data_IF_017368966389
#
_entry.id   IF_017368966389
#
_cell.length_a   1.000
_cell.length_b   1.000
_cell.length_c   1.000
_cell.angle_alpha   90.00
_cell.angle_beta   90.00
_cell.angle_gamma   90.00
#
_symmetry.space_group_name_H-M   'P 1'
#
loop_
_entity.id
_entity.type
_entity.pdbx_description
1 polymer ?
#
# COMPACT_ATOMS: atom_id res chain seq x y z
N UNK A 1 0.06 4.85 16.10
CA UNK A 1 1.33 5.56 14.74
C UNK A 1 1.00 6.32 13.76
N UNK A 2 0.77 7.48 13.10
CA UNK A 2 0.33 7.81 11.94
C UNK A 2 1.44 7.86 10.70
N UNK A 3 0.49 7.67 9.72
CA UNK A 3 1.06 7.62 8.49
C UNK A 3 0.09 8.62 7.58
N UNK A 4 0.84 9.72 7.41
CA UNK A 4 0.02 11.16 6.61
C UNK A 4 0.10 10.67 5.23
N UNK A 5 -0.94 11.32 4.23
CA UNK A 5 -1.29 11.12 3.05
C UNK A 5 -1.80 12.33 2.62
N UNK A 6 -1.40 13.04 1.58
CA UNK A 6 -1.91 14.41 0.47
C UNK A 6 -3.12 13.86 0.06
N UNK A 7 -3.50 14.97 -0.68
CA UNK A 7 -5.23 14.56 -1.45
C UNK A 7 -4.44 13.93 -2.99
N UNK A 8 -3.70 13.99 -3.56
CA UNK A 8 -3.37 13.60 -4.22
C UNK A 8 -3.09 11.86 -4.45
N UNK A 9 -1.98 11.73 -3.07
CA UNK A 9 -1.41 10.24 -2.82
C UNK A 9 -3.36 9.14 -2.30
N UNK A 10 -3.69 9.82 -1.62
CA UNK A 10 -4.81 9.39 -1.35
C UNK A 10 -6.06 9.05 -2.48
N UNK A 11 -6.08 10.06 -3.33
CA UNK A 11 -7.07 9.59 -4.58
C UNK A 11 -6.01 8.69 -5.34
N UNK A 12 -4.96 8.33 -5.94
CA UNK A 12 -3.98 7.62 -6.31
C UNK A 12 -4.06 6.41 -5.92
N UNK A 13 -3.72 6.12 -4.60
CA UNK A 13 -4.39 5.24 -3.83
C UNK A 13 -5.80 4.41 -4.27
N UNK A 14 -6.68 5.57 -4.28
CA UNK A 14 -8.12 4.34 -4.71
C UNK A 14 -8.20 4.36 -6.06
N UNK A 15 -7.54 5.16 -7.31
CA UNK A 15 -7.51 4.56 -8.11
C UNK A 15 -6.46 3.69 -8.45
N UNK A 16 -5.69 2.97 -7.57
CA UNK A 16 -5.00 2.02 -7.62
C UNK A 16 -6.20 0.81 -7.15
N UNK A 17 -6.39 0.75 -5.75
CA UNK A 17 -7.26 0.26 -5.19
C UNK A 17 -8.46 -0.34 -6.73
N UNK A 18 -8.99 0.45 -7.37
CA UNK A 18 -9.96 0.19 -8.10
C UNK A 18 -9.79 -0.95 -9.38
N UNK A 19 -8.15 -0.28 -10.01
CA UNK A 19 -7.43 -1.03 -10.72
C UNK A 19 -6.93 -2.68 -10.24
N UNK A 20 -6.83 -2.65 -9.24
CA UNK A 20 -6.14 -3.92 -8.59
C UNK A 20 -7.90 -5.29 -8.81
N UNK A 21 -8.72 -4.58 -8.09
CA UNK A 21 -10.15 -5.25 -8.13
C UNK A 21 -10.75 -5.62 -9.88
N UNK A 22 -10.83 -4.18 -10.21
CA UNK A 22 -11.05 -4.87 -11.80
C UNK A 22 -10.26 -5.70 -12.26
N UNK A 23 -8.93 -5.87 -11.94
CA UNK A 23 -8.02 -6.72 -13.07
C UNK A 23 -8.24 -7.96 -12.21
N UNK A 24 -8.79 -8.26 -10.89
CA UNK A 24 -9.02 -9.50 -10.47
C UNK A 24 -10.32 -10.09 -10.85
N UNK A 25 -11.41 -9.31 -11.37
CA UNK A 25 -12.57 -9.53 -11.89
C UNK A 25 -12.10 -9.90 -13.38
N UNK A 26 -11.53 -9.44 -14.04
CA UNK A 26 -11.27 -9.82 -15.56
C UNK A 26 -10.63 -10.98 -15.37
N UNK A 27 -9.64 -11.66 -14.67
CA UNK A 27 -8.80 -12.76 -15.21
C UNK A 27 -9.43 -13.79 -14.78
N UNK A 28 -10.76 -13.86 -13.07
CA UNK A 28 -11.47 -14.69 -13.07
C UNK A 28 -10.70 -15.03 -11.42
N UNK A 29 -11.70 -16.04 -10.81
CA UNK A 29 -11.52 -16.01 -9.05
C UNK A 29 -9.56 -17.00 -8.81
N UNK A 30 -8.75 -16.07 -8.31
CA UNK A 30 -7.63 -16.09 -8.37
C UNK A 30 -7.33 -17.64 -7.44
N UNK A 31 -6.05 -18.53 -7.41
CA UNK A 31 -5.49 -19.09 -6.29
C UNK A 31 -5.04 -18.31 -4.98
N UNK A 32 -5.03 -18.91 -3.85
CA UNK A 32 -4.77 -18.64 -2.12
C UNK A 32 -4.07 -17.45 -2.02
N UNK A 33 -2.93 -17.13 -2.68
CA UNK A 33 -1.92 -16.26 -2.38
C UNK A 33 -2.36 -14.70 -3.03
N UNK A 34 -2.95 -14.86 -4.30
CA UNK A 34 -4.01 -13.70 -4.62
C UNK A 34 -5.12 -13.33 -4.11
N UNK A 35 -5.50 -14.37 -3.08
CA UNK A 35 -6.91 -14.05 -2.39
C UNK A 35 -6.16 -13.35 -1.22
N UNK A 36 -4.90 -13.44 -0.79
CA UNK A 36 -4.67 -12.66 0.45
C UNK A 36 -4.49 -11.47 0.09
N UNK A 37 -3.93 -10.79 -0.73
CA UNK A 37 -3.30 -9.73 -1.63
C UNK A 37 -4.46 -8.99 -2.08
N UNK A 38 -5.26 -9.33 -2.38
CA UNK A 38 -7.17 -8.29 -2.61
C UNK A 38 -7.57 -8.51 -1.40
N UNK A 39 -8.07 -9.24 -0.86
CA UNK A 39 -8.21 -9.43 0.95
C UNK A 39 -7.76 -7.88 1.51
N UNK A 40 -6.47 -8.14 1.72
CA UNK A 40 -5.50 -6.89 2.00
C UNK A 40 -5.73 -5.28 1.40
N UNK A 41 -6.27 -5.08 -0.02
CA UNK A 41 -6.37 -4.14 -0.54
C UNK A 41 -7.70 -3.73 -0.77
N UNK A 42 -8.68 -4.47 0.15
CA UNK A 42 -10.18 -4.61 0.03
C UNK A 42 -9.91 -3.92 1.54
N UNK A 43 -9.45 -4.53 2.38
CA UNK A 43 -9.41 -3.89 3.98
C UNK A 43 -8.79 -2.41 3.85
N UNK A 44 -7.65 -2.52 2.92
CA UNK A 44 -7.05 -0.87 3.10
C UNK A 44 -8.28 0.28 2.56
N UNK A 45 -8.72 -0.32 1.27
CA UNK A 45 -9.91 0.78 0.74
C UNK A 45 -10.73 1.14 1.27
N UNK A 46 -11.42 0.52 3.07
CA UNK A 46 -12.11 0.92 3.57
C UNK A 46 -11.53 2.17 4.63
N UNK A 47 -10.43 2.17 4.61
CA UNK A 47 -9.12 3.05 5.31
C UNK A 47 -9.06 4.32 4.84
N UNK A 48 -9.12 4.55 3.51
CA UNK A 48 -8.47 5.42 2.63
C UNK A 48 -9.48 6.54 2.80
N UNK A 49 -9.84 7.28 3.69
CA UNK A 49 -10.70 8.57 3.56
C UNK A 49 -9.76 9.60 4.76
N UNK A 50 -8.50 9.43 4.66
CA UNK A 50 -7.55 10.27 5.57
C UNK A 50 -5.90 9.88 5.53
N UNK A 51 -5.80 10.50 6.68
CA UNK A 51 -4.58 9.56 7.02
C UNK A 51 -4.78 8.27 7.96
N UNK A 52 -3.78 7.51 7.77
CA UNK A 52 -3.78 5.96 8.10
C UNK A 52 -2.97 5.79 9.95
N UNK A 53 -3.93 5.66 10.52
CA UNK A 53 -3.89 4.93 12.12
C UNK A 53 -3.33 3.86 11.91
N UNK A 54 -1.76 3.36 12.20
CA UNK A 54 -0.83 2.05 12.41
C UNK A 54 -0.98 1.68 13.68
N UNK A 55 -1.53 1.20 14.45
CA UNK A 55 -1.45 0.36 15.82
C UNK A 55 -0.80 -0.66 15.76
N UNK A 56 -0.18 -1.69 15.08
CA UNK A 56 0.93 -2.78 15.26
C UNK A 56 1.69 -2.34 13.94
N UNK A 57 2.71 -3.59 14.34
CA UNK A 57 3.27 -4.01 13.34
C UNK A 57 2.52 -4.85 12.09
N UNK A 58 1.93 -5.70 12.72
CA UNK A 58 0.78 -6.62 11.75
C UNK A 58 -0.07 -5.61 11.31
N UNK A 59 -0.75 -4.70 11.68
CA UNK A 59 -1.57 -3.78 10.96
C UNK A 59 -0.54 -2.77 9.82
N UNK A 60 0.63 -2.70 10.08
CA UNK A 60 1.60 -1.84 9.26
C UNK A 60 1.73 -3.21 7.87
N UNK A 61 1.66 -3.93 8.64
CA UNK A 61 2.48 -5.27 7.32
C UNK A 61 0.98 -5.83 6.44
N UNK A 62 -0.13 -5.69 6.40
CA UNK A 62 -0.98 -5.55 6.39
C UNK A 62 -1.28 -4.26 5.02
N UNK A 63 -1.31 -3.22 5.52
CA UNK A 63 -0.97 -1.88 4.39
C UNK A 63 -0.06 -1.84 3.73
N UNK A 64 0.95 -2.41 3.87
CA UNK A 64 2.92 -2.66 3.29
C UNK A 64 2.24 -3.76 2.00
N UNK A 65 1.46 -4.36 2.78
CA UNK A 65 0.55 -5.70 1.29
C UNK A 65 -0.28 -5.37 0.52
N UNK A 66 -0.84 -3.89 0.78
CA UNK A 66 -2.02 -3.66 0.18
C UNK A 66 -1.35 -3.23 -0.45
N UNK A 67 -0.75 -1.54 -0.44
CA UNK A 67 0.13 -0.88 -1.07
C UNK A 67 1.07 -1.23 -2.05
N UNK A 68 1.68 -2.26 -1.59
CA UNK A 68 3.17 -2.98 -2.61
C UNK A 68 2.38 -3.83 -4.21
N UNK A 69 1.17 -4.21 -3.58
CA UNK A 69 -0.01 -4.58 -4.90
C UNK A 69 -0.37 -3.23 -5.80
N UNK A 70 -1.12 -2.49 -5.33
CA UNK A 70 -1.86 -1.19 -5.98
C UNK A 70 -0.21 -0.62 -6.39
N UNK A 71 1.06 -0.31 -6.09
CA UNK A 71 2.15 0.12 -7.08
C UNK A 71 2.46 -0.67 -7.96
N UNK A 72 2.67 -2.44 -7.66
CA UNK A 72 2.84 -3.18 -8.97
C UNK A 72 1.88 -2.48 -9.82
N UNK A 73 0.67 -3.29 -9.71
CA UNK A 73 -0.55 -2.34 -10.70
C UNK A 73 -0.48 -1.61 -11.39
N UNK A 74 -0.31 -0.41 -10.67
CA UNK A 74 0.14 0.66 -11.67
C UNK A 74 1.28 1.39 -12.21
N UNK A 75 2.13 0.44 -11.73
CA UNK A 75 3.51 0.36 -12.39
C UNK A 75 3.18 -0.39 -14.25
N UNK A 76 2.27 -1.70 -13.88
CA UNK A 76 1.95 -1.85 -15.25
C UNK A 76 0.89 -1.35 -16.01
N UNK A 77 0.02 -0.30 -15.50
CA UNK A 77 -0.67 0.61 -16.29
C UNK A 77 0.03 1.39 -16.82
N UNK A 78 0.59 2.14 -16.22
CA UNK A 78 1.28 3.12 -16.74
C UNK A 78 2.24 2.57 -17.93
N UNK A 79 3.43 1.23 -17.88
CA UNK A 79 3.87 0.75 -18.29
C UNK A 79 3.09 0.49 -20.30
N UNK A 80 2.19 -0.17 -19.89
CA UNK A 80 1.28 -0.46 -20.61
C UNK A 80 0.63 0.62 -21.29
N UNK A 81 0.63 2.52 -20.96
CA UNK A 81 0.05 3.83 -21.60
C UNK A 81 0.80 4.53 -22.13
N UNK A 82 1.89 4.18 -21.55
CA UNK A 82 3.07 4.59 -22.51
C UNK A 82 3.61 3.96 -23.60
N UNK A 83 3.66 2.55 -23.66
CA UNK A 83 4.03 1.77 -25.17
C UNK A 83 2.23 2.31 -25.85
N UNK A 84 1.32 2.21 -25.73
CA UNK A 84 0.22 2.23 -26.46
C UNK A 84 0.31 3.45 -27.74
N UNK A 85 0.51 4.69 -26.65
CA UNK A 85 0.35 6.03 -26.85
C UNK A 85 1.89 6.78 -27.10
N UNK A 86 2.68 7.35 -26.34
CA UNK A 86 3.83 7.98 -26.11
C UNK A 86 4.02 8.77 -24.67
N UNK A 87 5.14 8.61 -24.20
CA UNK A 87 5.73 9.47 -22.95
C UNK A 87 4.48 10.63 -22.48
N UNK A 88 4.33 11.44 -23.32
CA UNK A 88 3.73 12.93 -22.88
C UNK A 88 2.77 12.75 -23.46
N UNK A 89 1.54 11.67 -23.73
CA UNK A 89 0.21 11.60 -23.59
C UNK A 89 -0.57 11.56 -22.44
N UNK A 90 -1.67 12.37 -22.49
CA UNK A 90 -2.00 12.63 -20.70
C UNK A 90 -2.77 11.48 -20.38
N UNK A 91 -3.10 10.63 -20.88
CA UNK A 91 -3.38 9.48 -19.46
C UNK A 91 -1.82 8.49 -19.15
N UNK A 92 -0.91 8.62 -20.24
CA UNK A 92 0.26 8.33 -19.87
C UNK A 92 0.88 8.89 -18.48
N UNK A 93 0.74 10.52 -18.58
CA UNK A 93 1.15 11.36 -17.96
C UNK A 93 0.05 10.82 -16.51
N UNK A 94 -1.08 10.95 -16.21
CA UNK A 94 -1.79 10.69 -15.16
C UNK A 94 -1.87 9.00 -14.39
N UNK A 95 -1.16 8.20 -15.45
CA UNK A 95 -0.93 6.88 -14.87
C UNK A 95 0.32 6.83 -14.37
N UNK A 96 1.45 7.56 -14.71
CA UNK A 96 2.44 7.68 -14.06
C UNK A 96 2.40 8.53 -12.77
N UNK A 97 1.57 9.59 -12.79
CA UNK A 97 1.64 10.70 -11.35
C UNK A 97 0.86 9.19 -10.16
N UNK A 98 -0.19 8.40 -10.59
CA UNK A 98 -0.85 7.80 -9.43
C UNK A 98 0.14 6.91 -9.42
N UNK A 99 0.83 6.00 -9.92
CA UNK A 99 2.11 5.37 -10.24
C UNK A 99 3.14 5.99 -9.11
N UNK A 100 3.76 7.13 -8.84
CA UNK A 100 4.69 7.89 -8.25
C UNK A 100 3.76 8.53 -6.93
N UNK A 101 2.72 8.64 -6.85
CA UNK A 101 2.43 8.90 -5.91
C UNK A 101 2.27 7.38 -4.62
N UNK A 102 1.65 6.69 -5.35
CA UNK A 102 1.33 5.39 -4.63
C UNK A 102 3.40 4.68 -3.98
N UNK A 103 3.85 4.72 -5.15
CA UNK A 103 5.24 4.62 -4.44
C UNK A 103 5.85 5.55 -3.59
N UNK A 104 5.61 6.76 -3.34
CA UNK A 104 6.14 7.52 -3.16
C UNK A 104 5.81 7.05 -1.03
N UNK A 105 4.20 6.67 -1.28
CA UNK A 105 3.69 6.45 0.31
C UNK A 105 4.04 5.26 0.30
N UNK A 106 4.62 4.17 -0.74
CA UNK A 106 5.33 2.49 -0.29
C UNK A 106 6.92 2.67 0.08
N UNK A 107 7.28 3.69 -0.29
CA UNK A 107 8.80 4.18 0.81
C UNK A 107 8.48 4.66 1.96
N UNK A 108 7.82 5.26 2.06
CA UNK A 108 7.04 6.14 3.57
C UNK A 108 7.11 4.95 4.52
N UNK A 109 5.94 3.87 4.09
CA UNK A 109 5.43 2.83 4.96
C UNK A 109 6.73 1.92 5.47
N UNK A 110 7.82 1.81 4.72
CA UNK A 110 8.81 0.98 4.76
C UNK A 110 10.20 1.49 5.76
N UNK A 111 9.90 2.86 5.61
CA UNK A 111 10.53 3.65 6.53
C UNK A 111 10.02 3.30 8.03
N UNK A 112 8.26 3.93 8.10
CA UNK A 112 7.77 3.43 9.23
C UNK A 112 8.09 2.37 9.67
N UNK A 113 7.86 0.91 9.00
CA UNK A 113 8.32 -0.51 9.68
C UNK A 113 9.34 -0.04 10.48
N UNK A 114 10.44 0.12 10.17
CA UNK A 114 12.21 0.38 10.12
C UNK A 114 12.12 1.37 12.11
N UNK A 115 11.19 2.24 12.12
CA UNK A 115 11.14 2.93 13.35
C UNK A 115 10.34 2.23 14.38
N UNK A 116 8.91 1.51 13.76
CA UNK A 116 8.37 0.68 15.03
C UNK A 116 8.89 -0.37 15.35
N UNK A 117 9.94 -0.71 14.10
CA UNK A 117 10.64 -2.17 14.69
C UNK A 117 11.52 -1.75 15.55
N UNK A 118 12.21 -0.68 15.88
CA UNK A 118 13.52 -0.22 16.65
C UNK A 118 12.66 0.13 17.95
N UNK A 119 11.50 0.47 18.02
CA UNK A 119 10.74 1.24 19.13
C UNK A 119 10.46 -0.12 19.76
N UNK A 120 9.83 -1.33 19.20
CA UNK A 120 9.99 -2.45 20.27
C UNK A 120 11.60 -2.96 20.54
N UNK A 121 11.90 -2.66 19.88
CA UNK A 121 13.50 -3.38 20.37
C UNK A 121 13.78 -2.51 21.69
N UNK A 122 14.01 -1.05 21.37
CA UNK A 122 14.16 -0.38 22.07
C UNK A 122 13.41 -0.66 23.87
N UNK A 123 12.33 -1.00 23.58
CA UNK A 123 11.23 -0.84 25.27
C UNK A 123 11.45 -2.51 25.42
N UNK A 124 11.43 -3.06 24.56
CA UNK A 124 11.75 -4.69 24.85
C UNK A 124 12.75 -5.37 25.25
N UNK A 125 13.86 -4.14 24.72
CA UNK A 125 15.42 -4.82 24.66
C UNK A 125 15.89 -6.52 24.11
N UNK A 126 14.97 -6.95 23.20
CA UNK A 126 14.94 -7.64 22.38
C UNK A 126 14.70 -7.68 20.82
N UNK A 127 14.92 -8.67 19.82
CA UNK A 127 14.24 -8.60 18.41
C UNK A 127 12.96 -8.48 18.78
N UNK A 128 12.48 -7.80 17.67
CA UNK A 128 11.03 -8.39 17.02
C UNK A 128 10.11 -9.56 17.04
N UNK A 129 9.65 -9.87 18.11
CA UNK A 129 9.20 -11.24 17.52
C UNK A 129 7.51 -11.52 16.81
N UNK A 130 7.25 -12.19 16.35
CA UNK A 130 5.50 -12.24 15.87
C UNK A 130 4.76 -11.96 16.80
N UNK A 131 5.17 -12.30 18.25
CA UNK A 131 3.80 -12.12 19.06
C UNK A 131 3.71 -10.27 19.47
N UNK A 132 4.84 -9.65 19.19
CA UNK A 132 4.86 -8.74 19.78
C UNK A 132 4.79 -7.62 18.59
N UNK A 133 4.82 -8.41 17.34
CA UNK A 133 4.64 -7.51 15.97
C UNK A 133 2.35 -7.27 16.55
N UNK A 134 1.84 -8.42 16.79
CA UNK A 134 0.63 -8.03 17.22
C UNK A 134 -0.17 -7.64 18.15
N UNK A 135 0.87 -7.70 19.11
CA UNK A 135 0.16 -7.09 20.69
C UNK A 135 1.08 -5.69 21.07
N UNK A 136 1.87 -5.59 20.80
CA UNK A 136 2.81 -4.24 20.90
C UNK A 136 1.82 -2.99 20.26
N UNK A 137 1.27 -2.20 21.08
CA UNK A 137 0.32 -1.19 20.47
C UNK A 137 1.07 0.18 20.48
N UNK A 138 0.94 0.60 19.46
CA UNK A 138 1.46 2.23 18.89
C UNK A 138 0.68 3.44 19.48
N UNK A 139 0.76 4.12 20.04
CA UNK A 139 -0.43 5.38 20.20
C UNK A 139 -0.11 6.28 19.13
N UNK A 140 -1.25 7.07 19.02
CA UNK A 140 -1.65 7.41 17.79
C UNK A 140 -1.03 9.18 18.31
#
# INVERSE_FOLDING_TARGET
>A
MILHLNFEELTSLRVGVESVLEYAEMVGIPGSALNEQLLSVEALHSRLSGDLSLETLEDLAMVKAAVSTIVARLRVNMETRVLSAYPADTDAVEAYFDYAHCLAVAHRIKMKEAEMEGMIELVTASPVTPEAAKTFDFPD
#
